data_IF_375186766291
#
_entry.id   IF_375186766291
#
_cell.length_a   1.000
_cell.length_b   1.000
_cell.length_c   1.000
_cell.angle_alpha   90.00
_cell.angle_beta   90.00
_cell.angle_gamma   90.00
#
_symmetry.space_group_name_H-M   'P 1'
#
loop_
_entity.id
_entity.type
_entity.pdbx_description
1 polymer ?
#
# COMPACT_ATOMS: atom_id res chain seq x y z
N UNK A 1 -15.00 -16.39 -1.91
CA UNK A 1 -14.42 -14.80 -1.70
C UNK A 1 -15.77 -13.93 -1.27
N UNK A 2 -15.01 -12.96 -0.30
CA UNK A 2 -15.65 -12.20 0.24
C UNK A 2 -16.36 -11.01 -0.52
N UNK A 3 -17.57 -10.99 -0.76
CA UNK A 3 -18.47 -9.51 -1.58
C UNK A 3 -17.80 -7.98 -0.50
N UNK A 4 -17.57 -7.03 -1.22
CA UNK A 4 -17.27 -5.95 -0.89
C UNK A 4 -17.30 -5.58 0.11
N UNK A 5 -19.15 -5.80 0.22
CA UNK A 5 -19.73 -4.86 1.31
C UNK A 5 -19.78 -5.89 2.95
N UNK A 6 -19.17 -6.97 2.77
CA UNK A 6 -18.95 -7.88 3.47
C UNK A 6 -17.32 -7.57 3.86
N UNK A 7 -16.38 -7.00 3.06
CA UNK A 7 -15.48 -6.64 3.63
C UNK A 7 -15.34 -4.79 4.35
N UNK A 8 -16.29 -4.10 4.08
CA UNK A 8 -16.99 -2.94 4.55
C UNK A 8 -18.10 -2.60 5.61
N UNK A 9 -18.70 -3.96 5.73
CA UNK A 9 -19.43 -3.86 6.81
C UNK A 9 -18.94 -3.92 8.60
N UNK A 10 -19.25 -2.85 9.19
CA UNK A 10 -18.38 -2.88 10.89
C UNK A 10 -19.04 -4.08 11.32
N UNK A 11 -18.23 -4.72 12.00
CA UNK A 11 -18.70 -5.52 13.18
C UNK A 11 -19.98 -5.48 13.64
N UNK A 12 -21.12 -5.98 13.50
CA UNK A 12 -22.05 -5.67 14.77
C UNK A 12 -22.22 -5.74 16.47
N UNK A 13 -21.17 -6.06 16.85
CA UNK A 13 -20.76 -6.14 17.92
C UNK A 13 -19.00 -5.33 17.67
N UNK A 14 -18.71 -4.33 18.43
CA UNK A 14 -17.27 -3.88 18.19
C UNK A 14 -16.55 -4.97 18.99
N UNK A 15 -15.40 -4.99 18.11
CA UNK A 15 -14.32 -6.08 18.55
C UNK A 15 -13.80 -5.54 20.10
N UNK A 16 -13.32 -6.60 20.10
CA UNK A 16 -12.58 -6.47 21.89
C UNK A 16 -11.44 -5.62 21.77
N UNK A 17 -11.53 -4.80 22.89
CA UNK A 17 -10.44 -3.91 22.97
C UNK A 17 -8.80 -4.29 22.64
N UNK A 18 -8.89 -5.33 23.04
CA UNK A 18 -7.54 -6.43 22.75
C UNK A 18 -7.35 -6.73 21.59
N UNK A 19 -8.10 -6.89 21.18
CA UNK A 19 -8.43 -7.44 19.29
C UNK A 19 -8.00 -6.21 18.44
N UNK A 20 -8.49 -5.23 18.52
CA UNK A 20 -7.85 -4.09 18.33
C UNK A 20 -6.49 -3.32 18.23
N UNK A 21 -6.35 -3.37 19.82
CA UNK A 21 -4.94 -3.39 19.71
C UNK A 21 -4.10 -4.15 19.14
N UNK A 22 -3.97 -5.84 18.73
CA UNK A 22 -3.56 -6.63 18.29
C UNK A 22 -3.74 -5.88 16.91
N UNK A 23 -4.57 -5.79 16.11
CA UNK A 23 -4.55 -5.56 14.99
C UNK A 23 -3.36 -4.19 14.63
N UNK A 24 -3.99 -3.18 15.37
CA UNK A 24 -3.37 -1.83 15.13
C UNK A 24 -1.48 -2.34 15.37
N UNK A 25 -1.48 -2.64 16.05
CA UNK A 25 0.05 -3.27 16.42
C UNK A 25 0.76 -3.90 15.61
N UNK A 26 0.04 -4.77 14.77
CA UNK A 26 0.27 -5.40 13.07
C UNK A 26 0.54 -4.88 12.20
N UNK A 27 -0.54 -3.75 11.93
CA UNK A 27 -0.47 -2.73 10.84
C UNK A 27 0.66 -1.59 11.08
N UNK A 28 0.64 -1.45 12.49
CA UNK A 28 2.13 -1.08 12.34
C UNK A 28 3.53 -1.14 12.33
N UNK A 29 3.14 -2.73 12.87
CA UNK A 29 4.75 -3.17 12.49
C UNK A 29 5.02 -4.20 10.95
N UNK A 30 3.63 -4.01 10.06
CA UNK A 30 4.10 -3.58 8.84
C UNK A 30 4.36 -2.25 8.07
N UNK A 31 3.97 -1.16 8.53
CA UNK A 31 3.98 0.14 8.31
C UNK A 31 5.82 0.28 8.60
N UNK A 32 6.18 -0.28 9.81
CA UNK A 32 7.60 -0.08 10.31
C UNK A 32 8.26 -0.75 8.86
N UNK A 33 7.66 -1.51 8.68
CA UNK A 33 8.92 -2.30 7.02
C UNK A 33 8.80 -1.24 6.28
N UNK A 34 8.15 -0.97 5.74
CA UNK A 34 7.75 -0.06 4.67
C UNK A 34 8.79 1.06 4.92
N UNK A 35 9.08 1.97 5.94
CA UNK A 35 9.76 2.90 6.49
C UNK A 35 11.36 2.14 6.01
N UNK A 36 11.66 1.28 6.63
CA UNK A 36 12.77 0.06 7.02
C UNK A 36 13.29 0.01 5.10
N UNK A 37 12.39 -0.10 4.54
CA UNK A 37 12.76 0.05 2.94
C UNK A 37 12.88 0.94 2.20
N UNK A 38 12.58 1.89 2.53
CA UNK A 38 12.83 3.52 2.37
C UNK A 38 13.82 4.11 2.55
N UNK A 39 14.12 3.02 4.31
CA UNK A 39 15.56 4.10 4.50
C UNK A 39 16.76 3.10 4.07
N UNK A 40 16.58 1.94 3.47
CA UNK A 40 17.37 1.20 2.72
C UNK A 40 17.54 1.63 0.83
N UNK A 41 16.35 2.07 0.87
CA UNK A 41 17.05 2.95 -0.63
C UNK A 41 17.32 3.93 -0.50
N UNK A 42 17.09 5.23 0.66
CA UNK A 42 17.62 6.37 1.00
C UNK A 42 19.15 6.39 1.05
N UNK A 43 19.90 4.52 1.82
CA UNK A 43 21.51 4.66 1.70
C UNK A 43 22.01 4.50 0.78
N UNK A 44 20.84 3.88 -0.30
CA UNK A 44 21.36 3.37 -1.64
C UNK A 44 21.29 4.59 -2.44
N UNK A 45 20.70 5.36 -2.16
CA UNK A 45 21.07 6.79 -3.13
C UNK A 45 21.85 7.72 -2.84
N UNK A 46 22.46 7.53 -1.56
CA UNK A 46 23.58 8.22 -1.06
C UNK A 46 24.63 7.97 -1.49
N UNK A 47 24.86 6.27 -1.51
CA UNK A 47 26.21 5.64 -2.11
C UNK A 47 25.99 5.71 -3.52
N UNK A 48 25.32 5.72 -4.14
CA UNK A 48 24.95 5.89 -5.84
C UNK A 48 24.89 7.03 -6.24
N UNK A 49 24.50 8.23 -5.72
CA UNK A 49 23.91 9.85 -6.09
C UNK A 49 22.93 9.46 -7.34
N UNK A 50 22.25 8.23 -7.01
CA UNK A 50 21.03 8.06 -7.93
C UNK A 50 19.98 7.84 -7.27
N UNK A 51 18.94 8.66 -7.49
CA UNK A 51 17.63 8.33 -6.93
C UNK A 51 16.75 6.69 -7.77
N UNK A 52 16.52 6.01 -6.59
CA UNK A 52 15.73 5.07 -6.91
C UNK A 52 14.41 4.08 -6.41
N UNK A 53 14.49 4.78 -5.04
CA UNK A 53 13.20 4.90 -4.13
C UNK A 53 11.73 5.09 -5.07
N UNK A 54 11.70 5.79 -5.91
CA UNK A 54 10.46 5.87 -6.64
C UNK A 54 10.51 5.42 -7.58
N UNK A 55 11.17 4.57 -8.31
CA UNK A 55 11.63 3.40 -9.51
C UNK A 55 11.08 2.50 -8.90
N UNK A 56 11.62 1.92 -7.60
CA UNK A 56 11.73 1.09 -6.92
C UNK A 56 9.89 0.65 -6.42
N UNK A 57 9.68 1.86 -5.64
CA UNK A 57 8.12 1.81 -5.31
C UNK A 57 7.19 1.84 -6.71
N UNK A 58 7.03 2.21 -8.19
CA UNK A 58 6.55 1.98 -9.05
C UNK A 58 6.20 0.66 -10.14
N UNK A 59 7.92 -0.36 -9.59
CA UNK A 59 7.66 -1.73 -10.28
C UNK A 59 6.84 -2.40 -9.30
N UNK A 60 6.19 -3.22 -10.25
CA UNK A 60 4.84 -4.15 -9.52
C UNK A 60 5.47 -4.97 -8.71
N UNK A 61 6.48 -5.48 -9.86
CA UNK A 61 7.10 -7.04 -8.74
C UNK A 61 8.13 -6.94 -7.28
N UNK A 62 8.53 -4.98 -7.29
CA UNK A 62 9.48 -4.70 -6.36
C UNK A 62 8.65 -4.60 -5.31
N UNK A 63 6.94 -3.89 -5.63
CA UNK A 63 5.72 -3.38 -4.62
C UNK A 63 5.28 -4.24 -4.19
N UNK A 64 5.01 -5.66 -5.17
CA UNK A 64 4.29 -6.86 -4.35
C UNK A 64 5.07 -7.65 -3.57
N UNK A 65 6.79 -7.63 -3.88
CA UNK A 65 7.96 -8.35 -3.03
C UNK A 65 7.81 -7.60 -1.76
N UNK A 66 7.74 -6.45 -1.40
CA UNK A 66 7.80 -5.40 -0.17
C UNK A 66 6.68 -5.80 0.64
N UNK A 67 5.67 -5.73 -0.08
CA UNK A 67 4.17 -5.91 0.84
C UNK A 67 4.30 -7.35 1.45
N UNK A 68 4.46 -8.56 0.33
CA UNK A 68 4.98 -9.87 1.47
C UNK A 68 5.93 -9.87 2.61
N UNK A 69 6.84 -8.89 2.37
CA UNK A 69 7.75 -9.52 3.30
C UNK A 69 7.19 -8.25 4.56
N UNK A 70 6.65 -6.99 4.34
CA UNK A 70 6.10 -6.19 5.85
C UNK A 70 4.91 -7.32 6.07
N UNK A 71 4.12 -8.08 5.69
CA UNK A 71 3.50 -8.88 6.10
C UNK A 71 4.20 -10.27 6.67
N UNK A 72 5.24 -10.57 6.48
CA UNK A 72 6.10 -11.50 7.33
C UNK A 72 6.58 -10.58 8.52
N UNK A 73 7.38 -9.60 8.12
CA UNK A 73 8.15 -9.16 9.22
C UNK A 73 6.78 -8.89 10.36
N UNK A 74 5.58 -8.06 9.98
CA UNK A 74 4.41 -8.01 10.98
C UNK A 74 4.22 -9.45 12.13
N UNK A 75 3.74 -10.47 11.55
CA UNK A 75 3.60 -11.65 11.85
C UNK A 75 4.38 -12.07 12.66
N UNK A 76 6.27 -12.25 12.04
CA UNK A 76 6.97 -12.63 12.88
C UNK A 76 7.32 -11.88 14.02
N UNK A 77 6.90 -10.41 14.16
CA UNK A 77 7.03 -9.59 15.59
C UNK A 77 5.77 -10.03 16.47
N UNK A 78 4.33 -10.10 15.96
CA UNK A 78 3.72 -10.42 16.32
C UNK A 78 3.42 -11.68 17.37
N UNK A 79 4.12 -12.62 16.64
CA UNK A 79 4.34 -13.79 16.86
C UNK A 79 4.78 -13.96 18.67
N UNK A 80 6.07 -12.91 18.72
CA UNK A 80 6.51 -12.77 20.05
C UNK A 80 5.61 -11.93 21.37
N UNK A 81 4.36 -11.65 20.82
CA UNK A 81 3.57 -10.69 21.91
C UNK A 81 2.39 -11.40 21.94
N UNK A 82 1.72 -11.91 20.96
CA UNK A 82 0.06 -12.32 21.01
C UNK A 82 -0.11 -13.77 21.04
N UNK A 83 -1.10 -14.66 21.40
CA UNK A 83 -1.36 -15.80 21.75
C UNK A 83 -1.52 -16.31 20.39
N UNK A 84 -1.31 -17.56 20.45
CA UNK A 84 -1.40 -18.79 19.12
C UNK A 84 -2.83 -18.65 18.48
N UNK A 85 -3.63 -18.52 19.49
CA UNK A 85 -5.26 -18.42 18.60
C UNK A 85 -4.57 -17.24 17.69
N UNK A 86 -4.26 -16.01 18.34
CA UNK A 86 -4.34 -14.44 17.74
C UNK A 86 -3.92 -14.85 16.20
N UNK A 87 -1.95 -14.81 16.59
CA UNK A 87 -1.45 -15.61 15.84
C UNK A 87 -2.12 -15.94 14.33
N UNK A 88 -2.67 -17.36 14.54
CA UNK A 88 -3.62 -17.97 13.73
C UNK A 88 -4.38 -17.37 12.62
N UNK A 89 -5.30 -16.44 13.73
CA UNK A 89 -5.97 -15.21 12.73
C UNK A 89 -5.81 -14.37 12.19
N UNK A 90 -4.65 -13.49 12.54
CA UNK A 90 -3.83 -12.97 11.94
C UNK A 90 -3.64 -13.28 10.72
N UNK A 91 -2.63 -14.80 10.74
CA UNK A 91 -2.13 -15.35 9.33
C UNK A 91 -3.52 -15.62 8.58
N UNK A 92 -3.96 -16.43 8.82
CA UNK A 92 -5.46 -16.39 8.11
C UNK A 92 -5.61 -15.47 7.44
N UNK A 93 -6.39 -14.35 8.28
CA UNK A 93 -6.67 -12.95 7.23
C UNK A 93 -5.61 -12.54 6.09
N UNK A 94 -4.10 -12.27 6.70
CA UNK A 94 -3.15 -12.22 5.40
C UNK A 94 -3.00 -12.53 4.03
N UNK A 95 -3.56 -14.07 4.38
CA UNK A 95 -3.81 -15.28 3.33
C UNK A 95 -5.35 -14.92 2.69
N UNK A 96 -5.98 -14.34 2.89
CA UNK A 96 -7.18 -13.77 2.21
C UNK A 96 -7.21 -12.19 1.54
N UNK A 97 -5.54 -11.68 1.53
CA UNK A 97 -5.00 -10.39 1.03
C UNK A 97 -5.29 -10.59 -0.47
N UNK A 98 -4.87 -9.65 -1.72
CA UNK A 98 -3.93 -9.96 -2.84
C UNK A 98 -3.15 -10.38 -2.99
N UNK A 99 -2.84 -10.35 -4.47
CA UNK A 99 -1.05 -11.00 -3.85
C UNK A 99 -0.57 -10.04 -3.97
N UNK A 100 1.13 -10.29 -3.37
CA UNK A 100 2.03 -9.73 -2.81
C UNK A 100 1.75 -10.14 -1.40
N UNK A 101 0.77 -9.28 -0.83
CA UNK A 101 0.38 -9.49 0.34
C UNK A 101 0.26 -10.65 1.11
N UNK A 102 -0.47 -11.82 0.36
CA UNK A 102 -0.61 -12.97 0.59
C UNK A 102 0.39 -13.59 0.42
N UNK A 103 1.39 -13.81 -0.10
CA UNK A 103 2.65 -14.20 -0.11
C UNK A 103 3.99 -14.71 1.15
N UNK A 104 3.55 -13.60 1.83
CA UNK A 104 4.33 -13.73 3.13
C UNK A 104 4.49 -14.52 3.93
N UNK A 105 3.66 -15.95 3.16
CA UNK A 105 4.57 -17.81 4.00
C UNK A 105 5.73 -17.49 3.41
N UNK A 106 6.11 -17.38 2.23
CA UNK A 106 7.30 -17.51 1.52
C UNK A 106 8.39 -16.76 1.94
N UNK A 107 8.33 -15.99 3.00
CA UNK A 107 9.12 -14.92 3.78
C UNK A 107 9.24 -14.77 5.32
N UNK A 108 8.16 -15.86 5.70
CA UNK A 108 8.76 -16.25 6.94
C UNK A 108 10.35 -16.79 7.36
N UNK A 109 10.57 -16.39 8.59
CA UNK A 109 11.64 -17.05 9.32
C UNK A 109 12.34 -18.66 8.67
N UNK A 110 13.22 -19.34 7.87
CA UNK A 110 14.51 -18.62 8.11
C UNK A 110 14.50 -17.95 7.02
N UNK A 111 13.67 -17.77 5.67
CA UNK A 111 14.12 -17.08 4.46
C UNK A 111 13.90 -15.81 4.30
N UNK A 112 13.52 -14.56 5.65
CA UNK A 112 13.35 -13.32 5.92
C UNK A 112 14.57 -12.53 5.11
N UNK A 113 16.02 -13.41 5.68
CA UNK A 113 17.14 -12.68 5.69
C UNK A 113 17.22 -12.56 3.34
N UNK A 114 16.78 -13.63 2.92
CA UNK A 114 16.91 -13.26 1.54
C UNK A 114 15.81 -12.91 0.46
N UNK A 115 14.68 -12.66 1.40
CA UNK A 115 13.56 -11.62 1.35
C UNK A 115 14.40 -9.89 1.30
N UNK A 116 15.08 -10.05 2.13
CA UNK A 116 15.46 -8.42 1.97
C UNK A 116 16.50 -8.39 0.98
N UNK A 117 17.16 -9.59 0.72
CA UNK A 117 18.48 -9.70 -0.28
C UNK A 117 17.40 -9.05 -1.88
N UNK A 118 16.78 -10.05 -1.64
CA UNK A 118 15.57 -9.48 -2.86
C UNK A 118 14.99 -8.08 -3.31
N UNK A 119 14.76 -7.84 -2.26
CA UNK A 119 14.26 -6.17 -1.99
C UNK A 119 15.57 -5.24 -2.47
N UNK A 120 16.59 -5.70 -1.95
CA UNK A 120 17.31 -5.05 -2.70
C UNK A 120 18.36 -4.83 -4.12
N UNK A 121 17.81 -5.92 -4.60
CA UNK A 121 18.05 -5.99 -5.86
C UNK A 121 16.97 -5.72 -6.61
N UNK A 122 15.84 -5.25 -6.21
CA UNK A 122 15.15 -4.22 -7.07
C UNK A 122 15.63 -2.65 -7.05
N UNK A 123 16.30 -2.47 -5.76
CA UNK A 123 16.62 -0.89 -5.29
C UNK A 123 17.77 -0.16 -6.57
N UNK A 124 18.69 -1.56 -6.77
CA UNK A 124 19.74 -0.90 -7.64
C UNK A 124 19.88 -2.07 -8.81
N UNK A 125 20.75 -1.86 -10.20
CA UNK A 125 21.64 -2.71 -10.66
C UNK A 125 22.80 -3.08 -10.40
N UNK A 126 22.97 -2.48 -9.44
CA UNK A 126 24.61 -2.61 -9.29
C UNK A 126 24.49 -3.59 -7.91
N UNK A 127 23.54 -3.50 -7.40
CA UNK A 127 23.07 -4.77 -6.04
C UNK A 127 22.61 -5.44 -6.81
N UNK A 128 21.84 -5.60 -8.00
CA UNK A 128 21.70 -7.13 -8.82
C UNK A 128 22.94 -7.78 -8.86
N UNK A 129 23.81 -7.13 -9.50
CA UNK A 129 25.15 -7.61 -9.41
C UNK A 129 25.96 -8.21 -8.40
N UNK A 130 25.95 -6.97 -7.23
CA UNK A 130 26.48 -7.10 -6.03
C UNK A 130 25.98 -8.24 -5.34
N UNK A 131 24.83 -9.34 -5.88
CA UNK A 131 24.37 -10.04 -4.88
C UNK A 131 24.78 -11.36 -5.95
N UNK A 132 25.07 -10.93 -6.96
CA UNK A 132 25.51 -11.94 -7.63
C UNK A 132 26.61 -12.90 -7.46
N UNK A 133 27.40 -11.52 -7.45
CA UNK A 133 29.36 -11.90 -7.03
C UNK A 133 29.88 -11.74 -5.74
N UNK A 134 29.03 -11.37 -4.70
CA UNK A 134 29.53 -11.19 -3.13
C UNK A 134 28.81 -12.57 -2.66
N UNK A 135 29.10 -13.59 -2.22
CA UNK A 135 28.90 -14.48 -1.12
C UNK A 135 28.97 -14.34 0.06
N UNK A 136 29.87 -13.43 0.91
CA UNK A 136 30.28 -13.82 1.84
C UNK A 136 28.99 -12.20 3.14
N UNK A 137 29.38 -11.20 1.93
CA UNK A 137 28.69 -9.85 3.25
C UNK A 137 27.72 -9.18 2.02
N UNK A 138 26.24 -9.35 1.86
CA UNK A 138 25.15 -8.82 1.28
C UNK A 138 25.49 -7.53 1.46
N UNK A 139 24.87 -6.72 0.65
CA UNK A 139 24.47 -5.38 0.76
C UNK A 139 23.22 -4.99 1.17
N UNK A 140 22.26 -6.06 1.29
CA UNK A 140 20.94 -6.07 2.24
C UNK A 140 21.55 -6.07 4.15
N UNK A 141 22.49 -6.69 3.81
CA UNK A 141 23.19 -6.57 5.27
C UNK A 141 23.32 -5.25 6.16
N UNK A 142 24.00 -4.11 5.35
CA UNK A 142 24.82 -3.22 5.81
C UNK A 142 22.77 -1.82 5.03
N UNK A 143 22.32 -1.64 4.37
CA UNK A 143 20.91 -1.23 4.17
C UNK A 143 19.87 -1.47 4.77
N UNK A 144 19.46 -2.29 4.97
CA UNK A 144 19.10 -2.42 6.33
C UNK A 144 19.58 -2.89 7.60
N UNK A 145 20.69 -2.41 8.21
CA UNK A 145 21.40 -2.38 9.17
C UNK A 145 20.85 -1.24 10.03
N UNK A 146 20.34 -1.68 11.23
CA UNK A 146 19.99 -0.79 12.27
C UNK A 146 18.92 -0.05 12.20
N UNK A 147 17.89 -0.15 10.92
CA UNK A 147 16.56 -0.04 10.61
C UNK A 147 15.60 -0.20 11.74
N UNK A 148 16.03 -1.00 12.51
CA UNK A 148 15.32 -1.88 13.85
C UNK A 148 15.24 -0.58 14.83
N UNK A 149 16.14 0.62 14.72
CA UNK A 149 16.15 1.45 15.74
C UNK A 149 14.40 2.02 16.45
N UNK A 150 14.20 1.53 18.02
CA UNK A 150 13.27 1.44 18.69
C UNK A 150 12.57 2.66 18.76
N UNK A 151 13.47 3.93 18.09
CA UNK A 151 13.15 5.59 17.97
C UNK A 151 12.86 6.15 16.99
N UNK A 152 12.48 5.35 16.04
CA UNK A 152 11.32 5.90 14.87
C UNK A 152 10.16 6.66 15.42
N UNK A 153 10.01 8.01 15.59
CA UNK A 153 9.01 8.80 15.90
C UNK A 153 7.90 8.35 14.93
N UNK A 154 6.72 6.74 15.61
CA UNK A 154 5.24 7.15 14.86
C UNK A 154 4.28 8.06 15.66
N UNK A 155 3.75 8.63 14.71
CA UNK A 155 2.45 9.80 15.12
C UNK A 155 1.19 8.91 14.30
N UNK A 156 0.38 8.48 15.17
CA UNK A 156 -0.66 8.30 14.32
C UNK A 156 -1.93 9.36 14.49
N UNK A 157 -1.63 9.37 13.26
CA UNK A 157 -2.80 10.39 12.82
C UNK A 157 -4.59 10.33 12.28
N UNK A 158 -5.33 10.64 13.58
CA UNK A 158 -6.79 9.97 13.12
C UNK A 158 -7.46 11.66 11.88
N UNK A 159 -7.51 10.95 11.02
CA UNK A 159 -8.02 11.44 9.83
C UNK A 159 -9.23 12.79 9.97
N UNK A 160 -10.02 12.00 10.68
CA UNK A 160 -11.17 12.69 11.04
C UNK A 160 -11.09 14.01 12.08
N UNK A 161 -9.63 14.21 12.71
CA UNK A 161 -9.21 15.29 13.50
C UNK A 161 -8.29 16.33 12.62
N UNK A 162 -8.06 16.18 11.38
CA UNK A 162 -6.85 16.64 10.44
C UNK A 162 -7.97 17.79 9.25
N UNK A 163 -8.54 18.35 9.46
CA UNK A 163 -9.41 18.96 8.04
C UNK A 163 -9.01 19.27 7.11
N UNK A 164 -7.30 19.33 6.77
CA UNK A 164 -6.66 20.22 5.84
C UNK A 164 -5.79 18.00 5.28
N UNK A 165 -6.28 17.29 6.15
CA UNK A 165 -5.26 16.25 5.21
C UNK A 165 -6.08 15.12 4.06
N UNK A 166 -5.79 15.53 2.76
CA UNK A 166 -6.42 14.99 2.00
C UNK A 166 -5.91 13.63 1.14
N UNK A 167 -6.15 12.69 2.15
CA UNK A 167 -5.91 11.30 2.04
C UNK A 167 -6.34 11.02 0.67
N UNK A 168 -6.22 11.11 -0.46
CA UNK A 168 -6.39 10.25 -1.52
C UNK A 168 -6.40 8.66 -1.48
N UNK A 169 -7.37 8.21 -1.19
CA UNK A 169 -7.85 6.33 -1.21
C UNK A 169 -7.44 6.03 -2.95
N UNK A 170 -6.51 5.38 -2.95
CA UNK A 170 -6.35 4.94 -4.74
C UNK A 170 -7.45 3.57 -4.87
N UNK A 171 -8.26 3.31 -5.92
CA UNK A 171 -8.64 2.28 -6.08
C UNK A 171 -7.52 1.59 -7.34
N UNK A 172 -7.43 0.32 -7.34
CA UNK A 172 -6.59 -0.44 -8.01
C UNK A 172 -6.49 0.12 -9.37
N UNK A 173 -4.92 0.02 -9.86
CA UNK A 173 -4.42 0.45 -11.02
C UNK A 173 -5.32 -0.73 -12.44
N UNK A 174 -6.17 -0.28 -12.97
CA UNK A 174 -6.60 -1.23 -14.30
C UNK A 174 -6.75 -0.42 -15.19
N UNK A 175 -7.16 -1.09 -16.80
CA UNK A 175 -7.22 -0.85 -17.83
C UNK A 175 -6.27 0.37 -17.85
N UNK A 176 -5.36 0.50 -17.46
CA UNK A 176 -4.81 2.25 -17.94
C UNK A 176 -5.26 3.30 -17.03
N UNK A 177 -6.11 3.01 -16.04
CA UNK A 177 -6.94 3.78 -15.06
C UNK A 177 -6.40 3.80 -13.48
N UNK A 178 -6.25 4.96 -12.82
CA UNK A 178 -6.58 5.19 -11.56
C UNK A 178 -7.53 5.69 -11.10
N UNK A 179 -8.74 5.41 -10.04
CA UNK A 179 -9.47 5.88 -9.52
C UNK A 179 -9.00 6.71 -8.33
N UNK A 180 -9.66 7.93 -7.80
CA UNK A 180 -9.20 8.42 -6.74
C UNK A 180 -10.50 9.34 -6.25
N UNK A 181 -10.77 8.92 -4.89
CA UNK A 181 -11.82 9.70 -4.09
C UNK A 181 -11.45 10.54 -3.14
N UNK A 182 -11.78 11.40 -2.89
CA UNK A 182 -10.75 11.94 -1.32
C UNK A 182 -11.44 12.29 -0.15
N UNK A 183 -11.53 11.87 0.83
CA UNK A 183 -12.21 11.76 1.78
C UNK A 183 -12.72 13.15 2.42
N UNK A 184 -11.92 14.40 1.92
CA UNK A 184 -13.03 15.77 2.32
C UNK A 184 -12.55 16.67 1.44
N UNK A 185 -13.26 16.21 0.24
CA UNK A 185 -13.66 16.85 -1.28
C UNK A 185 -14.69 17.59 -1.06
N UNK A 186 -14.98 18.81 -2.09
CA UNK A 186 -15.64 20.04 -1.92
C UNK A 186 -16.82 19.50 -3.11
N UNK A 187 -18.15 20.35 -2.96
CA UNK A 187 -19.40 20.50 -3.65
C UNK A 187 -18.83 21.06 -5.97
N UNK A 188 -19.31 20.24 -6.54
CA UNK A 188 -20.10 19.18 -6.60
C UNK A 188 -19.38 17.71 -6.45
N UNK A 189 -20.37 17.47 -6.30
CA UNK A 189 -19.62 15.35 -6.04
C UNK A 189 -19.07 15.43 -6.97
N UNK A 190 -17.77 14.56 -6.73
CA UNK A 190 -16.83 14.40 -8.07
C UNK A 190 -16.02 13.20 -7.75
N UNK A 191 -15.06 12.84 -8.83
CA UNK A 191 -13.79 11.67 -8.61
C UNK A 191 -12.39 12.34 -9.36
N UNK A 192 -11.43 11.52 -9.27
CA UNK A 192 -10.68 12.05 -9.87
C UNK A 192 -9.69 10.76 -10.35
N UNK A 193 -9.28 11.08 -11.55
CA UNK A 193 -8.97 9.90 -12.82
C UNK A 193 -7.48 10.52 -12.96
N UNK A 194 -6.31 9.45 -12.59
CA UNK A 194 -5.12 9.33 -13.68
C UNK A 194 -5.26 8.60 -14.97
N UNK A 195 -4.47 8.99 -15.96
CA UNK A 195 -4.61 8.52 -17.53
C UNK A 195 -3.45 8.68 -17.76
N UNK A 196 -2.51 7.74 -18.31
CA UNK A 196 -2.49 6.77 -17.57
C UNK A 196 -2.10 6.87 -15.88
N UNK A 197 -1.76 5.67 -14.58
CA UNK A 197 -1.39 6.38 -13.67
C UNK A 197 0.07 6.85 -13.87
N UNK A 198 -0.02 7.64 -12.73
CA UNK A 198 0.79 8.91 -12.93
C UNK A 198 1.25 9.68 -13.09
N UNK A 199 0.10 10.17 -13.77
CA UNK A 199 -0.18 11.21 -14.70
C UNK A 199 -0.82 12.39 -13.68
N UNK A 200 -1.28 13.91 -14.29
CA UNK A 200 -1.54 14.48 -13.82
C UNK A 200 -3.24 14.25 -13.54
N UNK A 201 -3.36 14.19 -12.32
CA UNK A 201 -5.27 13.86 -12.37
C UNK A 201 -6.38 14.87 -12.89
N UNK A 202 -7.58 14.17 -13.24
CA UNK A 202 -8.73 15.05 -14.30
C UNK A 202 -9.55 14.91 -13.56
N UNK A 203 -10.48 16.06 -12.67
CA UNK A 203 -11.59 15.85 -11.64
C UNK A 203 -12.86 15.88 -13.02
N UNK A 204 -13.89 14.72 -12.54
CA UNK A 204 -14.96 14.55 -13.22
C UNK A 204 -16.47 14.19 -12.35
N UNK A 205 -16.97 14.71 -12.52
CA UNK A 205 -18.48 15.18 -12.13
C UNK A 205 -18.92 13.67 -11.43
N UNK A 206 -19.62 13.21 -10.63
CA UNK A 206 -20.01 12.10 -10.17
C UNK A 206 -21.83 12.08 -9.95
N UNK A 207 -22.86 11.31 -10.39
CA UNK A 207 -22.21 9.97 -11.71
C UNK A 207 -21.74 10.27 -13.04
N UNK A 208 -21.94 11.48 -13.13
CA UNK A 208 -22.30 11.64 -14.62
C UNK A 208 -20.79 11.68 -15.81
N UNK A 209 -19.86 11.73 -14.99
CA UNK A 209 -18.47 11.81 -15.56
C UNK A 209 -18.01 12.61 -16.14
N UNK A 210 -18.58 14.02 -16.25
CA UNK A 210 -18.33 14.98 -16.99
C UNK A 210 -17.25 15.47 -16.23
N UNK A 211 -16.04 16.59 -17.22
CA UNK A 211 -15.12 16.89 -16.35
C UNK A 211 -15.73 18.20 -15.71
N UNK A 212 -15.17 18.67 -14.71
CA UNK A 212 -15.27 20.30 -13.74
C UNK A 212 -14.24 20.89 -15.08
N UNK A 213 -14.82 22.40 -14.24
CA UNK A 213 -14.25 23.57 -14.71
C UNK A 213 -13.08 23.32 -15.13
N UNK A 214 -11.75 23.40 -16.15
CA UNK A 214 -10.56 23.40 -16.23
C UNK A 214 -9.79 21.94 -16.83
N UNK A 215 -10.87 20.77 -16.14
CA UNK A 215 -10.27 19.77 -16.73
C UNK A 215 -10.52 19.04 -17.91
N UNK A 216 -9.52 17.82 -18.67
CA UNK A 216 -9.81 17.83 -19.97
C UNK A 216 -10.76 16.75 -20.01
N UNK A 217 -11.78 16.68 -21.05
CA UNK A 217 -12.62 15.37 -21.22
C UNK A 217 -11.82 14.20 -21.51
N UNK A 218 -12.72 12.85 -21.03
CA UNK A 218 -11.79 11.79 -21.54
C UNK A 218 -11.74 11.54 -23.33
N UNK A 219 -10.82 10.85 -24.12
CA UNK A 219 -11.00 10.55 -25.23
C UNK A 219 -11.66 9.60 -25.51
N UNK A 220 -12.43 9.17 -26.71
CA UNK A 220 -13.23 7.73 -26.36
C UNK A 220 -12.31 6.57 -26.09
N UNK A 221 -10.94 6.21 -26.46
CA UNK A 221 -10.19 5.07 -25.65
C UNK A 221 -10.38 4.95 -24.35
N UNK A 222 -10.38 6.41 -23.60
CA UNK A 222 -10.22 6.37 -22.24
C UNK A 222 -11.68 6.35 -21.75
N UNK A 223 -12.46 6.97 -22.44
CA UNK A 223 -14.24 6.72 -21.62
C UNK A 223 -14.46 4.61 -21.78
N UNK A 224 -14.04 4.01 -23.01
CA UNK A 224 -14.19 2.90 -23.04
C UNK A 224 -13.70 2.01 -21.90
N UNK A 225 -12.10 2.30 -21.57
CA UNK A 225 -11.33 1.95 -20.75
C UNK A 225 -12.12 2.08 -19.25
N UNK A 226 -12.53 3.14 -18.80
CA UNK A 226 -13.48 3.72 -17.44
C UNK A 226 -14.25 2.92 -17.65
N UNK A 227 -15.50 2.93 -18.76
CA UNK A 227 -16.66 2.20 -18.36
C UNK A 227 -16.03 0.36 -17.78
N UNK A 228 -15.30 -0.17 -18.19
CA UNK A 228 -14.66 -1.35 -18.31
C UNK A 228 -14.44 -1.50 -16.46
N UNK A 229 -13.79 -0.34 -16.18
CA UNK A 229 -13.48 -0.17 -14.60
C UNK A 229 -14.81 0.19 -13.97
N UNK A 230 -15.36 0.85 -14.04
CA UNK A 230 -16.19 0.75 -13.65
C UNK A 230 -17.39 -0.17 -13.09
N UNK A 231 -17.74 -1.38 -14.45
CA UNK A 231 -18.31 -2.10 -14.19
C UNK A 231 -17.45 -2.97 -12.88
N UNK A 232 -16.13 -2.90 -12.83
CA UNK A 232 -15.40 -3.63 -11.71
C UNK A 232 -15.50 -3.47 -10.01
N UNK A 233 -15.51 -2.03 -10.43
CA UNK A 233 -14.99 -0.93 -9.34
C UNK A 233 -16.27 0.14 -8.77
N UNK A 234 -17.21 0.17 -10.01
CA UNK A 234 -18.30 1.54 -9.96
C UNK A 234 -19.10 1.23 -8.45
N UNK A 235 -19.27 0.42 -8.15
CA UNK A 235 -19.85 -0.03 -6.87
C UNK A 235 -19.46 0.70 -5.51
N UNK A 236 -18.02 0.47 -5.63
CA UNK A 236 -17.31 0.47 -4.82
C UNK A 236 -16.47 2.09 -4.34
N UNK A 237 -16.62 2.74 -5.63
CA UNK A 237 -16.56 4.00 -5.99
C UNK A 237 -18.04 4.72 -5.40
N UNK A 238 -18.83 4.43 -5.99
CA UNK A 238 -20.29 5.38 -5.28
C UNK A 238 -20.96 5.45 -3.79
N UNK A 239 -19.86 3.90 -3.46
CA UNK A 239 -20.15 3.80 -1.71
C UNK A 239 -19.11 4.74 -1.08
N UNK A 240 -17.99 4.78 -1.57
CA UNK A 240 -17.10 6.18 -0.72
C UNK A 240 -17.35 7.32 -1.48
N UNK A 241 -17.96 7.97 -2.45
CA UNK A 241 -18.16 9.13 -3.02
C UNK A 241 -19.43 9.68 -1.78
N UNK A 242 -20.40 8.61 -1.16
CA UNK A 242 -21.90 8.60 -1.05
C UNK A 242 -21.27 9.10 0.78
N UNK A 243 -20.04 8.21 1.41
CA UNK A 243 -19.59 8.59 2.18
C UNK A 243 -18.99 10.35 3.08
N UNK A 244 -18.40 10.77 1.86
CA UNK A 244 -17.83 12.23 2.03
C UNK A 244 -18.76 13.38 2.61
N UNK A 245 -18.73 13.72 3.44
CA UNK A 245 -19.09 15.11 3.65
C UNK A 245 -19.09 16.55 2.56
N UNK A 246 -19.52 16.26 1.99
CA UNK A 246 -19.49 17.39 0.67
C UNK A 246 -19.92 18.66 1.19
N UNK A 247 -18.43 19.39 1.74
CA UNK A 247 -18.53 20.78 1.97
C UNK A 247 -18.41 21.66 1.04
#
# INVERSE_FOLDING_TARGET
MWSLDQRLALPKKLPDVDILRHAYYLLVEHERFHFCAEYAASRVEIVTAQSCYNDYFKDNDASLHEEALANAHALSVFRRQASAKLVKAASAWMATQPQGYSDFKNWLPPHFTDGKRRATSFMTLTAALANRLLSRRHPAEFLFLQTTVRQIPIRIILESSIPWLKVARPFPKDFGLQVHVHSNDHRPPHIHIECPPGTPRSRYRWPELSPLSGDRSLRTGEKKRLGKYLEIYGGAIAQRVATIPWK
#
